data_IF_187869687840
#
_entry.id   IF_187869687840
#
_cell.length_a   1.000
_cell.length_b   1.000
_cell.length_c   1.000
_cell.angle_alpha   90.00
_cell.angle_beta   90.00
_cell.angle_gamma   90.00
#
_symmetry.space_group_name_H-M   'P 1'
#
loop_
_entity.id
_entity.type
_entity.pdbx_description
1 polymer ?
#
# COMPACT_ATOMS: atom_id res chain seq x y z
N UNK A 1 28.30 -19.51 1.18
CA UNK A 1 28.31 -17.68 0.73
C UNK A 1 28.08 -16.37 1.74
N UNK A 2 28.28 -15.79 1.29
CA UNK A 2 28.49 -14.39 1.92
C UNK A 2 27.70 -13.13 2.03
N UNK A 3 27.39 -12.53 2.89
CA UNK A 3 26.72 -10.89 2.87
C UNK A 3 27.82 -10.16 2.67
N UNK A 4 28.38 -9.45 1.44
CA UNK A 4 29.07 -8.33 1.25
C UNK A 4 28.88 -6.88 1.69
N UNK A 5 27.55 -6.43 2.30
CA UNK A 5 27.33 -5.53 3.13
C UNK A 5 27.72 -5.63 5.02
N UNK A 6 27.50 -7.24 5.45
CA UNK A 6 28.08 -6.97 6.16
C UNK A 6 29.80 -7.52 6.56
N UNK A 7 30.49 -7.29 5.37
CA UNK A 7 31.75 -8.11 5.38
C UNK A 7 32.33 -6.60 5.26
N UNK A 8 31.67 -5.64 4.11
CA UNK A 8 32.04 -4.13 4.08
C UNK A 8 31.56 -2.90 5.50
N UNK A 9 31.15 -3.70 6.04
CA UNK A 9 30.80 -2.82 7.54
C UNK A 9 32.67 -3.29 8.24
N UNK A 10 32.69 -4.83 8.59
CA UNK A 10 33.63 -5.24 8.96
C UNK A 10 35.19 -4.70 9.05
N UNK A 11 35.54 -4.20 7.62
CA UNK A 11 36.52 -3.75 6.88
C UNK A 11 36.45 -2.15 7.08
N UNK A 12 35.25 -1.60 7.52
CA UNK A 12 35.90 0.42 7.79
C UNK A 12 34.73 1.06 6.89
N UNK A 13 33.81 0.28 5.82
CA UNK A 13 32.38 0.83 5.64
C UNK A 13 31.88 1.73 6.66
N UNK A 14 31.79 2.66 6.66
CA UNK A 14 31.28 3.82 7.30
C UNK A 14 29.72 3.75 6.94
N UNK A 15 29.22 4.20 5.47
CA UNK A 15 27.69 4.39 5.35
C UNK A 15 26.70 3.07 5.43
N UNK A 16 27.04 1.55 5.91
CA UNK A 16 26.04 0.79 6.40
C UNK A 16 24.83 1.81 6.48
N UNK A 17 24.88 2.54 7.61
CA UNK A 17 23.39 3.01 8.00
C UNK A 17 22.97 4.25 7.27
N UNK A 18 23.47 4.35 6.80
CA UNK A 18 23.22 5.71 5.71
C UNK A 18 22.46 4.94 4.78
N UNK A 19 22.85 3.80 3.98
CA UNK A 19 22.54 3.45 2.96
C UNK A 19 21.09 3.09 3.73
N UNK A 20 20.91 1.95 4.49
CA UNK A 20 20.00 1.10 5.17
C UNK A 20 18.67 2.44 5.78
N UNK A 21 18.75 3.36 6.00
CA UNK A 21 17.82 4.50 6.32
C UNK A 21 17.52 5.04 4.78
N UNK A 22 17.82 4.94 3.96
CA UNK A 22 17.52 5.60 2.32
C UNK A 22 16.88 4.29 1.92
N UNK A 23 17.56 3.51 2.29
CA UNK A 23 16.33 1.56 1.44
C UNK A 23 15.69 1.86 2.13
N UNK A 24 15.27 2.01 2.93
CA UNK A 24 14.29 1.84 4.40
C UNK A 24 12.84 3.13 3.47
N UNK A 25 13.28 4.41 3.58
CA UNK A 25 12.79 4.72 2.85
C UNK A 25 12.01 5.20 1.55
N UNK A 26 13.25 4.19 0.19
CA UNK A 26 12.72 4.05 -1.41
C UNK A 26 11.39 2.82 -1.22
N UNK A 27 11.66 1.91 -0.29
CA UNK A 27 11.04 1.01 -0.02
C UNK A 27 9.50 1.27 0.25
N UNK A 28 9.22 2.29 1.21
CA UNK A 28 8.07 3.01 1.36
C UNK A 28 6.95 3.70 1.06
N UNK A 29 8.42 4.38 0.04
CA UNK A 29 7.68 5.38 -1.38
C UNK A 29 7.27 4.05 -2.67
N UNK A 30 7.87 2.96 -2.70
CA UNK A 30 7.42 1.81 -3.44
C UNK A 30 6.05 1.48 -2.93
N UNK A 31 6.12 1.00 -1.67
CA UNK A 31 4.59 0.65 -1.36
C UNK A 31 3.54 1.39 -1.23
N UNK A 32 3.83 2.70 -1.12
CA UNK A 32 2.77 3.50 -1.47
C UNK A 32 2.94 3.73 -2.98
N UNK A 33 3.22 3.67 -3.76
CA UNK A 33 2.92 3.06 -4.99
C UNK A 33 1.80 2.63 -5.55
N UNK A 34 2.62 1.03 -4.78
CA UNK A 34 2.33 -0.30 -5.12
C UNK A 34 0.80 -0.25 -5.03
N UNK A 35 0.39 0.39 -3.66
CA UNK A 35 -0.99 0.08 -3.46
C UNK A 35 -2.00 1.13 -4.06
N UNK A 36 -1.28 2.85 -4.74
CA UNK A 36 -2.03 3.27 -5.14
C UNK A 36 -2.65 3.08 -6.76
N UNK A 37 -1.58 2.12 -7.42
CA UNK A 37 -1.49 1.27 -8.59
C UNK A 37 -2.59 0.22 -8.74
N UNK A 38 -2.29 -0.53 -7.43
CA UNK A 38 -3.69 -1.69 -7.46
C UNK A 38 -5.24 -1.28 -6.98
N UNK A 39 -5.22 -0.05 -5.98
CA UNK A 39 -6.53 0.67 -6.11
C UNK A 39 -7.04 1.09 -7.14
N UNK A 40 -5.93 1.45 -8.26
CA UNK A 40 -6.44 2.41 -9.62
C UNK A 40 -6.50 1.12 -10.53
N UNK A 41 -6.10 -0.32 -10.42
CA UNK A 41 -5.83 -0.95 -11.32
C UNK A 41 -8.04 -1.78 -11.12
N UNK A 42 -8.19 -1.99 -9.51
CA UNK A 42 -9.30 -2.74 -9.24
C UNK A 42 -10.37 -1.61 -9.68
N UNK A 43 -10.43 -0.62 -9.35
CA UNK A 43 -11.23 0.80 -9.78
C UNK A 43 -11.68 0.65 -11.22
N UNK A 44 -10.41 0.84 -12.33
CA UNK A 44 -10.38 0.60 -13.45
C UNK A 44 -11.28 -0.54 -14.01
N UNK A 45 -11.12 -1.64 -13.66
CA UNK A 45 -11.28 -2.98 -14.07
C UNK A 45 -12.91 -3.12 -13.84
N UNK A 46 -13.23 -2.69 -12.61
CA UNK A 46 -14.98 -2.59 -12.30
C UNK A 46 -15.44 -1.76 -12.80
N UNK A 47 -15.08 -0.37 -13.30
CA UNK A 47 -15.45 0.17 -14.06
C UNK A 47 -15.61 0.29 -15.54
N UNK A 48 -14.50 -0.51 -16.08
CA UNK A 48 -14.82 -1.39 -17.21
C UNK A 48 -15.91 -2.25 -17.43
N UNK A 49 -16.00 -3.38 -16.20
CA UNK A 49 -17.47 -4.35 -16.12
C UNK A 49 -18.49 -3.75 -16.29
N UNK A 50 -18.69 -2.72 -15.83
CA UNK A 50 -19.97 -1.60 -15.83
C UNK A 50 -20.31 -1.38 -16.53
N UNK A 51 -19.78 -0.81 -17.66
CA UNK A 51 -19.89 -0.01 -18.64
C UNK A 51 -19.99 -1.27 -19.98
N UNK A 52 -19.42 -2.36 -19.65
CA UNK A 52 -20.29 -3.69 -20.82
C UNK A 52 -21.98 -4.33 -20.58
N UNK A 53 -21.78 -4.39 -19.27
CA UNK A 53 -22.87 -4.66 -18.78
C UNK A 53 -24.48 -3.83 -19.06
N UNK A 54 -24.47 -2.62 -19.59
CA UNK A 54 -25.37 -2.13 -20.01
C UNK A 54 -25.75 -1.85 -21.56
N UNK A 55 -24.68 -2.65 -22.65
CA UNK A 55 -25.03 -3.20 -23.64
C UNK A 55 -25.54 -4.06 -24.16
N UNK A 56 -25.92 -5.08 -23.70
CA UNK A 56 -26.60 -6.05 -24.23
C UNK A 56 -27.89 -6.09 -23.90
N UNK A 57 -29.24 -5.70 -24.14
CA UNK A 57 -30.43 -6.05 -24.06
C UNK A 57 -31.04 -6.21 -25.61
N UNK A 58 -30.37 -7.23 -26.15
CA UNK A 58 -31.74 -8.46 -27.18
C UNK A 58 -31.05 -9.07 -27.20
N UNK A 59 -31.45 -10.51 -27.06
CA UNK A 59 -31.86 -11.47 -28.58
C UNK A 59 -32.45 -12.56 -27.32
N UNK A 60 -33.66 -13.29 -28.21
CA UNK A 60 -34.57 -13.98 -26.90
C UNK A 60 -33.76 -15.01 -26.74
N UNK A 61 -34.15 -15.57 -25.37
CA UNK A 61 -34.15 -17.04 -25.16
C UNK A 61 -34.61 -17.88 -25.83
N UNK A 62 -34.19 -19.19 -26.46
CA UNK A 62 -35.10 -20.44 -27.30
C UNK A 62 -34.14 -21.11 -26.55
N UNK A 63 -35.00 -21.84 -25.33
CA UNK A 63 -34.11 -22.94 -24.42
C UNK A 63 -34.06 -24.53 -25.71
N UNK A 64 -33.32 -25.22 -25.96
CA UNK A 64 -33.16 -26.88 -25.72
C UNK A 64 -32.17 -27.55 -25.49
N UNK A 65 -32.11 -29.05 -25.06
CA UNK A 65 -31.57 -29.24 -23.89
C UNK A 65 -30.26 -30.11 -24.44
N UNK A 66 -29.42 -30.45 -23.58
CA UNK A 66 -28.66 -31.81 -22.94
C UNK A 66 -27.54 -32.30 -24.07
N UNK A 67 -26.40 -32.61 -23.82
CA UNK A 67 -25.69 -33.23 -22.28
C UNK A 67 -23.71 -33.26 -22.80
N UNK A 68 -23.26 -32.55 -22.18
CA UNK A 68 -21.99 -33.01 -21.81
C UNK A 68 -21.13 -33.12 -20.38
N UNK A 69 -20.72 -34.52 -19.78
CA UNK A 69 -19.86 -34.64 -19.42
C UNK A 69 -19.34 -34.05 -17.68
N UNK A 70 -20.20 -34.93 -16.88
CA UNK A 70 -19.72 -33.91 -15.52
C UNK A 70 -18.14 -34.28 -15.30
N UNK A 71 -17.44 -33.30 -15.00
CA UNK A 71 -16.06 -33.74 -14.56
C UNK A 71 -16.25 -32.82 -13.17
N UNK A 72 -16.49 -34.22 -12.09
CA UNK A 72 -16.61 -33.69 -10.59
C UNK A 72 -15.24 -32.68 -10.42
N UNK A 73 -15.20 -31.39 -10.11
CA UNK A 73 -14.44 -30.82 -9.62
C UNK A 73 -14.84 -30.85 -7.84
N UNK A 74 -13.91 -30.57 -7.42
CA UNK A 74 -13.83 -30.96 -5.44
C UNK A 74 -14.23 -29.67 -5.24
N UNK A 75 -15.43 -29.31 -4.57
CA UNK A 75 -16.06 -28.49 -3.63
C UNK A 75 -15.13 -28.72 -2.52
N UNK A 76 -13.70 -27.81 -2.26
CA UNK A 76 -13.34 -27.37 -1.13
C UNK A 76 -13.72 -26.18 -0.66
N UNK A 77 -14.57 -25.41 -0.76
CA UNK A 77 -15.19 -23.98 -0.02
C UNK A 77 -14.51 -24.05 1.40
N UNK A 78 -13.20 -23.29 1.11
CA UNK A 78 -12.81 -23.36 2.32
C UNK A 78 -13.88 -21.62 2.86
N UNK A 79 -14.46 -22.00 4.03
CA UNK A 79 -15.07 -20.53 4.77
C UNK A 79 -14.04 -19.40 5.13
N UNK A 80 -13.92 -18.79 3.80
CA UNK A 80 -13.68 -17.48 4.54
C UNK A 80 -14.23 -16.51 5.47
N UNK A 81 -13.13 -17.08 6.65
CA UNK A 81 -13.84 -16.08 8.15
C UNK A 81 -13.36 -14.82 7.38
N UNK A 82 -14.61 -14.16 7.54
CA UNK A 82 -14.76 -12.75 7.31
C UNK A 82 -13.89 -12.04 8.66
N UNK A 83 -12.93 -11.92 8.18
CA UNK A 83 -11.85 -10.34 9.11
C UNK A 83 -12.86 -8.91 8.94
N UNK A 84 -13.45 -8.76 10.76
CA UNK A 84 -13.50 -7.48 10.41
C UNK A 84 -12.85 -6.59 9.62
N UNK A 85 -13.35 -6.01 8.36
CA UNK A 85 -12.91 -4.67 7.94
C UNK A 85 -13.18 -3.66 8.53
N UNK A 86 -12.00 -2.93 9.12
CA UNK A 86 -12.00 -1.83 9.83
C UNK A 86 -12.11 -0.73 8.72
N UNK A 87 -13.84 -0.30 9.03
CA UNK A 87 -14.53 1.14 8.87
C UNK A 87 -13.03 2.04 8.16
N UNK A 88 -13.08 2.79 7.05
CA UNK A 88 -12.13 3.15 6.45
C UNK A 88 -11.80 4.60 7.43
N UNK A 89 -12.73 5.20 8.34
CA UNK A 89 -13.08 6.03 9.17
C UNK A 89 -12.41 5.98 9.97
N UNK A 90 -11.79 4.88 10.92
CA UNK A 90 -11.00 4.62 12.08
C UNK A 90 -9.57 4.69 11.46
N UNK A 91 -9.36 4.52 10.19
CA UNK A 91 -7.77 4.55 9.87
C UNK A 91 -7.26 6.12 9.54
N UNK A 92 -8.49 6.49 9.34
CA UNK A 92 -7.80 8.56 9.01
C UNK A 92 -7.86 9.14 10.61
N UNK A 93 -8.42 8.55 11.67
CA UNK A 93 -8.49 9.51 12.49
C UNK A 93 -7.16 8.75 13.55
N UNK A 94 -6.65 7.54 13.12
CA UNK A 94 -5.29 7.27 13.83
C UNK A 94 -3.98 7.33 13.26
N UNK A 95 -4.45 7.78 11.46
CA UNK A 95 -2.72 8.46 10.96
C UNK A 95 -2.81 10.04 11.13
N UNK A 96 -4.06 10.87 11.65
CA UNK A 96 -3.81 12.17 12.22
C UNK A 96 -3.19 12.26 13.14
N UNK A 97 -3.62 11.11 14.32
CA UNK A 97 -2.92 11.41 15.59
C UNK A 97 -1.13 11.07 15.71
N UNK A 98 -1.00 10.17 14.64
CA UNK A 98 0.31 9.60 14.33
C UNK A 98 1.28 10.92 13.65
N UNK A 99 0.83 11.84 12.72
CA UNK A 99 0.83 12.22 12.30
C UNK A 99 1.01 14.17 13.07
N UNK A 100 0.84 13.82 14.14
CA UNK A 100 0.58 15.05 14.88
C UNK A 100 1.25 15.05 15.89
N UNK A 101 1.52 13.83 16.71
CA UNK A 101 2.63 13.23 17.42
C UNK A 101 4.20 13.46 16.70
N UNK A 102 4.14 12.93 15.45
CA UNK A 102 5.58 13.26 14.82
C UNK A 102 5.27 14.69 14.37
N UNK A 103 4.97 15.52 14.29
CA UNK A 103 4.74 16.91 13.91
C UNK A 103 5.64 17.14 15.86
N UNK A 104 4.94 17.16 16.49
CA UNK A 104 5.18 17.71 18.25
C UNK A 104 7.02 17.48 18.21
N UNK A 105 7.00 16.30 18.04
CA UNK A 105 8.50 16.01 18.19
C UNK A 105 9.56 16.53 17.37
N UNK A 106 10.07 16.63 15.95
CA UNK A 106 10.05 17.36 15.10
C UNK A 106 10.12 18.80 15.53
N UNK A 107 9.24 19.27 15.71
CA UNK A 107 9.27 20.85 16.64
C UNK A 107 10.23 20.78 17.88
N UNK A 108 10.28 20.17 18.62
CA UNK A 108 11.36 20.16 19.38
C UNK A 108 12.88 19.95 19.28
N UNK A 109 13.04 18.32 18.34
CA UNK A 109 14.04 19.10 17.85
C UNK A 109 14.85 20.14 17.12
N UNK A 110 13.86 20.33 16.58
CA UNK A 110 13.91 22.06 15.22
C UNK A 110 14.15 23.59 15.98
N UNK A 111 13.72 23.11 17.15
CA UNK A 111 13.30 24.65 17.99
C UNK A 111 14.68 25.26 18.41
N UNK A 112 15.82 24.47 18.67
CA UNK A 112 16.86 25.15 18.87
C UNK A 112 17.42 25.97 18.04
N UNK A 113 17.66 24.98 16.73
CA UNK A 113 18.19 25.43 15.47
C UNK A 113 17.44 26.60 14.64
N UNK A 114 16.28 26.59 15.23
CA UNK A 114 15.09 27.91 14.81
C UNK A 114 15.75 29.13 15.59
N UNK A 115 15.56 28.92 16.76
CA UNK A 115 16.44 30.24 17.32
C UNK A 115 17.47 30.75 16.93
N UNK A 116 18.62 29.84 16.74
CA UNK A 116 19.50 30.34 15.91
C UNK A 116 19.86 30.76 14.63
N UNK A 117 18.53 30.43 13.82
CA UNK A 117 18.22 31.10 11.75
C UNK A 117 17.71 32.51 12.56
N UNK A 118 16.75 32.52 13.92
CA UNK A 118 16.28 33.90 13.85
C UNK A 118 17.36 34.87 13.91
N UNK A 119 18.27 34.45 15.25
CA UNK A 119 19.09 35.31 15.76
C UNK A 119 20.06 35.98 14.53
N UNK A 120 20.33 35.29 13.26
CA UNK A 120 20.93 35.82 12.00
C UNK A 120 19.33 36.64 11.34
N UNK A 121 18.55 36.97 11.89
CA UNK A 121 17.19 37.82 11.30
C UNK A 121 16.12 37.19 9.82
N UNK A 122 16.91 35.88 9.88
CA UNK A 122 16.00 35.15 8.64
C UNK A 122 14.35 35.27 9.27
N UNK A 123 13.83 35.34 9.00
CA UNK A 123 12.08 35.10 9.21
C UNK A 123 11.29 33.47 8.12
#
# INVERSE_FOLDING_TARGET
YCHLGRLSHEVGWKYQQVVRTLENKRKAREYITIRKNDGLHLNLAHSSMKSVASSDSSYPLHEDPSPRSQISAPTCVKRVQQIPLATRDDQQVTFSKVTYEAGKQVEKVVAPFTQVIQSFGYR
#
